data_IF_929376096688
#
_entry.id   IF_929376096688
#
_cell.length_a   1.000
_cell.length_b   1.000
_cell.length_c   1.000
_cell.angle_alpha   90.00
_cell.angle_beta   90.00
_cell.angle_gamma   90.00
#
_symmetry.space_group_name_H-M   'P 1'
#
loop_
_entity.id
_entity.type
_entity.pdbx_description
1 polymer ?
#
# COMPACT_ATOMS: atom_id res chain seq x y z
N UNK A 1 -4.97 1.26 -9.57
CA UNK A 1 -4.88 0.82 -8.10
C UNK A 1 -5.18 2.15 -7.24
N UNK A 2 -6.03 2.44 -7.32
CA UNK A 2 -5.86 3.35 -6.09
C UNK A 2 -8.03 4.07 -6.41
N UNK A 3 -8.59 3.61 -7.82
CA UNK A 3 -9.66 4.30 -7.88
C UNK A 3 -10.69 2.83 -7.88
N UNK A 4 -10.43 1.32 -7.49
CA UNK A 4 -10.93 0.77 -7.72
C UNK A 4 -11.49 0.29 -5.99
N UNK A 5 -12.81 -0.32 -5.26
CA UNK A 5 -13.36 0.34 -4.18
C UNK A 5 -12.09 -0.83 -2.86
N UNK A 6 -12.03 -1.91 -3.54
CA UNK A 6 -10.79 -2.93 -2.54
C UNK A 6 -9.74 -1.71 -2.43
N UNK A 7 -9.27 -1.12 -3.46
CA UNK A 7 -8.14 0.25 -3.54
C UNK A 7 -8.29 1.42 -2.24
N UNK A 8 -9.81 1.98 -2.77
CA UNK A 8 -9.91 2.95 -1.63
C UNK A 8 -10.32 2.64 -0.39
N UNK A 9 -10.42 0.99 0.04
CA UNK A 9 -10.67 0.85 1.45
C UNK A 9 -9.23 0.73 1.65
N UNK A 10 -7.80 0.10 1.35
CA UNK A 10 -6.76 -0.13 1.46
C UNK A 10 -6.07 1.64 1.77
N UNK A 11 -6.33 2.42 1.21
CA UNK A 11 -5.83 3.70 0.84
C UNK A 11 -6.76 4.32 1.98
N UNK A 12 -7.68 4.42 2.69
CA UNK A 12 -8.18 4.49 3.43
C UNK A 12 -7.70 3.82 5.09
N UNK A 13 -7.33 3.01 5.03
CA UNK A 13 -7.24 2.32 6.60
C UNK A 13 -5.40 2.56 6.38
N UNK A 14 -4.54 2.81 5.60
CA UNK A 14 -3.36 3.56 5.91
C UNK A 14 -3.41 5.00 5.73
N UNK A 15 -4.18 5.60 5.79
CA UNK A 15 -4.27 7.01 5.71
C UNK A 15 -4.65 7.44 7.61
N UNK A 16 -5.85 6.05 7.98
CA UNK A 16 -6.17 6.16 9.55
C UNK A 16 -4.90 5.91 10.21
N UNK A 17 -3.88 5.19 9.74
CA UNK A 17 -2.98 4.78 10.20
C UNK A 17 -1.32 6.09 10.52
N UNK A 18 -1.50 6.70 9.66
CA UNK A 18 -1.06 8.50 9.16
C UNK A 18 -1.81 9.04 9.87
N UNK A 19 -3.09 9.27 10.81
CA UNK A 19 -3.68 10.65 11.07
C UNK A 19 -4.57 11.15 10.10
N UNK A 20 -4.64 11.06 9.33
CA UNK A 20 -5.12 11.29 7.94
C UNK A 20 -6.19 10.59 7.19
N UNK A 21 -7.54 12.11 7.16
CA UNK A 21 -8.65 11.19 6.20
C UNK A 21 -8.48 11.11 4.64
N UNK A 22 -7.42 12.09 4.25
CA UNK A 22 -7.10 12.11 3.13
C UNK A 22 -7.02 11.10 2.24
N UNK A 23 -7.63 10.19 0.98
CA UNK A 23 -7.38 9.25 0.24
C UNK A 23 -6.88 9.59 -1.15
N UNK A 24 -5.99 8.91 -1.36
CA UNK A 24 -4.56 9.39 -2.53
C UNK A 24 -5.62 8.74 -3.56
N UNK A 25 -5.54 9.19 -4.46
CA UNK A 25 -6.53 9.13 -5.81
C UNK A 25 -4.94 9.20 -7.19
N UNK A 26 -4.71 9.46 -6.69
CA UNK A 26 -3.00 9.82 -7.34
C UNK A 26 -1.93 9.38 -7.02
N UNK A 27 -1.07 8.80 -7.21
CA UNK A 27 0.45 8.35 -6.97
C UNK A 27 1.35 10.06 -6.74
N UNK A 28 1.05 10.90 -7.51
CA UNK A 28 1.53 11.90 -7.25
C UNK A 28 0.59 12.63 -5.65
N UNK A 29 -0.75 12.34 -5.51
CA UNK A 29 -1.00 12.66 -3.97
C UNK A 29 -0.37 11.87 -2.96
N UNK A 30 -0.31 10.18 -3.02
CA UNK A 30 0.34 9.54 -2.68
C UNK A 30 2.16 10.44 -1.37
N UNK A 31 2.61 10.80 -3.08
CA UNK A 31 4.00 10.97 -2.55
C UNK A 31 4.06 12.49 -1.81
N UNK A 32 2.62 13.55 -2.40
CA UNK A 32 2.68 14.96 -1.50
C UNK A 32 2.16 14.81 -0.17
N UNK A 33 1.68 13.11 -0.18
CA UNK A 33 1.36 12.65 1.55
C UNK A 33 2.29 12.31 2.41
N UNK A 34 2.69 11.72 1.77
CA UNK A 34 3.92 10.82 2.42
C UNK A 34 4.98 11.37 2.89
N UNK A 35 5.56 12.28 2.03
CA UNK A 35 6.54 13.65 2.36
C UNK A 35 5.82 14.14 3.30
N UNK A 36 4.80 14.74 3.85
CA UNK A 36 4.31 15.93 4.53
C UNK A 36 4.24 14.82 5.68
N UNK A 37 4.44 13.80 5.97
CA UNK A 37 4.31 12.97 7.33
C UNK A 37 5.71 12.15 7.62
N UNK A 38 6.27 11.38 6.92
CA UNK A 38 7.75 11.34 6.22
C UNK A 38 8.53 11.91 6.05
N UNK A 39 8.96 13.21 6.14
CA UNK A 39 10.26 14.17 5.09
C UNK A 39 11.58 13.51 4.70
N UNK A 40 11.85 12.61 6.43
CA UNK A 40 12.98 12.06 6.49
C UNK A 40 12.98 10.42 5.51
N UNK A 41 12.04 9.96 4.73
CA UNK A 41 12.24 8.76 4.22
C UNK A 41 11.90 8.42 3.26
N UNK A 42 12.52 9.37 2.49
CA UNK A 42 12.13 9.65 1.35
C UNK A 42 12.37 8.26 0.19
N UNK A 43 13.74 7.77 0.46
CA UNK A 43 13.86 6.41 -0.41
C UNK A 43 13.11 5.06 0.06
N UNK A 44 12.61 5.46 1.16
CA UNK A 44 11.47 3.95 1.47
C UNK A 44 10.11 4.63 1.02
N UNK A 45 9.53 6.02 0.81
CA UNK A 45 8.47 6.02 -0.32
C UNK A 45 7.86 5.51 -1.60
N UNK A 46 8.80 5.53 -2.06
CA UNK A 46 8.40 4.25 -3.63
C UNK A 46 8.15 3.23 -3.33
N UNK A 47 9.18 2.20 -1.92
CA UNK A 47 9.07 0.85 -1.55
C UNK A 47 8.51 0.86 -0.87
N UNK A 48 7.30 1.70 0.00
CA UNK A 48 6.09 1.42 0.22
C UNK A 48 4.79 1.46 -0.70
N UNK A 49 4.87 2.06 -1.37
CA UNK A 49 3.98 2.47 -2.96
C UNK A 49 4.20 1.49 -3.26
N UNK A 50 5.34 0.60 -3.41
CA UNK A 50 5.49 -0.86 -4.55
C UNK A 50 4.88 -1.64 -3.94
N UNK A 51 5.21 -1.66 -3.00
CA UNK A 51 4.70 -2.78 -1.71
C UNK A 51 3.22 -2.85 -1.79
N UNK A 52 2.50 -1.82 -1.23
CA UNK A 52 0.72 -1.71 -1.35
C UNK A 52 -0.05 -2.51 -2.56
N UNK A 53 1.30 -1.42 -3.56
CA UNK A 53 0.89 -1.92 -4.95
C UNK A 53 0.47 -3.40 -5.40
N UNK A 54 1.88 -3.89 -5.07
CA UNK A 54 2.11 -5.52 -4.97
C UNK A 54 1.52 -6.15 -4.37
N UNK A 55 1.28 -5.77 -3.10
CA UNK A 55 -0.12 -7.07 -1.84
C UNK A 55 -1.68 -6.73 -3.15
N UNK A 56 -1.87 -5.64 -3.50
CA UNK A 56 -3.44 -5.57 -4.33
C UNK A 56 -3.29 -5.96 -5.65
N UNK A 57 -2.05 -6.30 -6.48
CA UNK A 57 -2.07 -7.00 -7.27
C UNK A 57 -1.76 -8.69 -7.38
N UNK A 58 -1.50 -9.28 -6.09
CA UNK A 58 -1.61 -10.43 -5.85
C UNK A 58 -2.90 -10.67 -5.17
N UNK A 59 -3.45 -10.03 -4.57
CA UNK A 59 -4.70 -10.39 -3.83
C UNK A 59 -5.99 -10.42 -4.80
N UNK A 60 -5.83 -9.69 -5.84
CA UNK A 60 -6.57 -9.60 -7.05
C UNK A 60 -6.32 -10.82 -8.28
N UNK A 61 -4.60 -11.24 -8.57
CA UNK A 61 -4.47 -12.74 -8.99
C UNK A 61 -5.19 -13.69 -8.50
N UNK A 62 -4.80 -13.55 -6.79
CA UNK A 62 -5.35 -15.13 -6.25
C UNK A 62 -7.35 -14.99 -6.24
N UNK A 63 -7.60 -13.86 -6.23
CA UNK A 63 -8.86 -14.27 -6.70
C UNK A 63 -9.40 -14.82 -7.97
N UNK A 64 -8.65 -14.37 -9.16
CA UNK A 64 -8.94 -14.99 -10.13
C UNK A 64 -8.64 -16.04 -10.69
N UNK A 65 -7.31 -16.25 -10.27
CA UNK A 65 -6.96 -17.47 -10.89
C UNK A 65 -6.94 -19.28 -9.50
N UNK A 66 -6.77 -18.46 -8.47
CA UNK A 66 -6.96 -19.10 -7.45
C UNK A 66 -8.66 -19.47 -6.90
N UNK A 67 -9.50 -18.39 -7.15
CA UNK A 67 -10.62 -18.33 -6.62
C UNK A 67 -10.58 -18.25 -5.53
N UNK A 68 -9.69 -17.65 -4.71
CA UNK A 68 -9.89 -17.18 -3.50
C UNK A 68 -9.97 -15.88 -3.46
N UNK A 69 -11.35 -15.45 -2.82
CA UNK A 69 -11.50 -13.96 -2.55
C UNK A 69 -10.85 -13.46 -1.03
N UNK A 70 -10.70 -12.10 -1.05
CA UNK A 70 -9.84 -11.56 -0.32
C UNK A 70 -11.20 -10.97 1.17
N UNK A 71 -11.08 -11.83 1.87
CA UNK A 71 -12.18 -12.20 3.19
C UNK A 71 -12.15 -10.51 3.85
N UNK A 72 -10.99 -9.87 3.94
CA UNK A 72 -10.65 -9.00 4.45
C UNK A 72 -9.89 -7.75 4.04
N UNK A 73 -10.02 -6.46 3.97
CA UNK A 73 -9.14 -5.68 3.33
C UNK A 73 -7.79 -5.34 4.16
N UNK A 74 -7.75 -5.68 5.36
CA UNK A 74 -6.38 -6.04 6.52
C UNK A 74 -5.19 -7.22 6.03
N UNK A 75 -5.81 -8.03 4.96
CA UNK A 75 -4.98 -8.94 4.68
C UNK A 75 -3.94 -8.12 3.49
N UNK A 76 -4.30 -7.89 2.89
CA UNK A 76 -3.77 -6.65 1.33
C UNK A 76 -2.65 -6.03 2.26
N UNK A 77 -3.51 -4.95 3.61
CA UNK A 77 -2.25 -4.23 4.68
C UNK A 77 -1.39 -5.13 4.74
N UNK A 78 -1.63 -6.06 6.07
CA UNK A 78 -0.86 -6.81 6.42
C UNK A 78 0.29 -7.50 5.43
N UNK A 79 0.16 -7.56 4.12
CA UNK A 79 0.84 -8.18 3.39
C UNK A 79 1.51 -7.58 2.66
N UNK A 80 0.96 -5.98 2.60
CA UNK A 80 2.22 -5.12 2.26
C UNK A 80 2.67 -4.59 3.41
N UNK A 81 2.40 -4.61 4.33
CA UNK A 81 3.28 -4.20 5.49
C UNK A 81 5.13 -5.35 5.77
N UNK A 82 4.57 -6.93 5.24
CA UNK A 82 5.23 -7.85 4.88
C UNK A 82 6.27 -7.44 4.09
N UNK A 83 6.00 -7.15 3.13
CA UNK A 83 6.96 -6.73 1.67
C UNK A 83 7.37 -5.88 2.03
N UNK A 84 7.22 -4.26 2.55
CA UNK A 84 7.96 -3.58 3.09
C UNK A 84 8.84 -3.88 3.45
N UNK A 85 8.92 -4.33 4.63
CA UNK A 85 10.07 -4.83 5.89
C UNK A 85 10.87 -6.15 5.22
N UNK A 86 10.73 -6.97 4.30
CA UNK A 86 11.42 -7.73 3.25
C UNK A 86 11.97 -6.99 2.87
N UNK A 87 11.56 -6.16 1.36
CA UNK A 87 12.28 -4.93 0.71
C UNK A 87 13.54 -4.19 1.25
N UNK A 88 12.47 -3.53 2.55
CA UNK A 88 13.75 -2.90 3.11
C UNK A 88 14.74 -3.85 3.54
N UNK A 89 14.67 -4.74 3.98
CA UNK A 89 16.05 -5.52 4.69
C UNK A 89 16.88 -5.88 3.33
N UNK A 90 16.42 -5.86 2.00
CA UNK A 90 16.78 -6.14 0.58
C UNK A 90 17.40 -4.96 -0.10
N UNK A 91 17.03 -3.63 0.39
CA UNK A 91 18.09 -2.61 0.22
C UNK A 91 19.38 -2.58 0.34
N UNK A 92 20.50 -2.86 -0.29
CA UNK A 92 21.84 -2.42 0.07
C UNK A 92 22.34 -1.45 0.86
N UNK A 93 23.38 -1.28 1.55
CA UNK A 93 23.23 -0.42 2.48
C UNK A 93 24.22 0.34 1.22
#
# INVERSE_FOLDING_TARGET
MFLCPIARVVWRTVGSMMGTECVPNSMWQYYAWVNAFLPTCSDIHTIGLAAICWAMWLARNRATFEKKWINSPFEIVFTACAFILYWTGLQKP
#
